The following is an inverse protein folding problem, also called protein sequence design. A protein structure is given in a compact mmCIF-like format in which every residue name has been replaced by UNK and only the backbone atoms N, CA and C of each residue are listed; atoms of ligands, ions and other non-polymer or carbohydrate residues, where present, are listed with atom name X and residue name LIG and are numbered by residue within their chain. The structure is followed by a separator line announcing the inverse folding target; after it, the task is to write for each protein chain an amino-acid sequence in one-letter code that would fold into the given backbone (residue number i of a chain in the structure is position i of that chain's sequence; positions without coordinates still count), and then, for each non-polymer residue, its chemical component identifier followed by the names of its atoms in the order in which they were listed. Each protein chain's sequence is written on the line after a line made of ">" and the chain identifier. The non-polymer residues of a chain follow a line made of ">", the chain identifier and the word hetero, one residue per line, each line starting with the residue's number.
data_IF_243174853687
#
_entry.id   IF_243174853687
#
_cell.length_a   1.000
_cell.length_b   1.000
_cell.length_c   1.000
_cell.angle_alpha   90.00
_cell.angle_beta   90.00
_cell.angle_gamma   90.00
#
_symmetry.space_group_name_H-M   'P 1'
#
loop_
_entity.id
_entity.type
_entity.pdbx_description
1 polymer ?
#
# COMPACT_ATOMS: atom_id res chain seq x y z
N UNK A 1 41.88 5.73 21.73
CA UNK A 1 41.13 4.86 21.88
C UNK A 1 40.09 4.89 22.65
N UNK A 2 40.09 5.46 23.56
CA UNK A 2 38.53 6.29 24.53
C UNK A 2 37.13 6.79 23.62
N UNK A 3 37.82 7.55 22.46
CA UNK A 3 36.79 8.11 21.63
C UNK A 3 35.88 7.44 21.05
N UNK A 4 36.86 6.16 20.41
CA UNK A 4 36.41 5.34 19.52
C UNK A 4 35.12 4.38 20.27
N UNK A 5 35.20 4.43 21.79
CA UNK A 5 34.72 2.86 22.05
C UNK A 5 32.87 3.98 22.36
N UNK A 6 33.03 5.06 23.18
CA UNK A 6 31.88 5.63 23.16
C UNK A 6 31.29 6.01 21.82
N UNK A 7 31.71 6.29 20.83
CA UNK A 7 31.05 6.69 19.27
C UNK A 7 30.48 5.26 18.90
N UNK A 8 31.23 3.94 18.90
CA UNK A 8 29.97 2.56 18.98
C UNK A 8 29.01 2.48 19.67
N UNK A 9 28.95 3.11 21.13
CA UNK A 9 27.70 2.80 21.76
C UNK A 9 26.68 4.04 21.55
N UNK A 10 27.21 5.17 21.15
CA UNK A 10 26.53 6.02 20.68
C UNK A 10 25.76 5.65 19.28
N UNK A 11 26.33 5.01 18.41
CA UNK A 11 25.49 4.31 16.91
C UNK A 11 24.20 3.24 17.42
N UNK A 12 25.31 2.65 18.38
CA UNK A 12 24.05 1.17 18.72
C UNK A 12 22.58 1.98 19.66
N UNK A 13 22.79 2.80 20.38
CA UNK A 13 21.89 3.51 20.93
C UNK A 13 21.27 4.28 19.69
N UNK A 14 21.73 5.52 18.53
CA UNK A 14 20.86 5.61 17.30
C UNK A 14 19.91 4.86 16.62
N UNK A 15 20.90 3.54 16.40
CA UNK A 15 19.97 2.44 15.68
C UNK A 15 18.75 1.63 16.30
N UNK A 16 18.88 1.71 17.94
CA UNK A 16 18.12 1.17 18.45
C UNK A 16 16.85 1.64 18.52
N UNK A 17 17.10 3.59 18.95
CA UNK A 17 16.01 3.86 18.32
C UNK A 17 15.12 4.51 17.50
N UNK A 18 15.94 4.46 16.41
CA UNK A 18 15.55 4.24 15.05
C UNK A 18 14.55 2.95 14.49
N UNK A 19 15.25 1.75 14.73
CA UNK A 19 14.44 0.58 14.84
C UNK A 19 13.19 1.07 15.73
N UNK A 20 13.04 1.16 16.81
CA UNK A 20 11.70 1.82 17.94
C UNK A 20 10.72 2.69 16.79
N UNK A 21 11.25 3.72 15.95
CA UNK A 21 10.87 4.58 15.46
C UNK A 21 9.94 4.17 14.22
N UNK A 22 10.48 3.17 13.46
CA UNK A 22 10.45 2.46 12.21
C UNK A 22 9.12 1.54 12.85
N UNK A 23 9.29 0.70 14.38
CA UNK A 23 7.95 0.13 14.59
C UNK A 23 6.65 0.99 14.71
N UNK A 24 7.14 2.15 15.38
CA UNK A 24 5.78 3.69 15.90
C UNK A 24 5.70 3.67 14.20
N UNK A 25 6.12 3.43 13.22
CA UNK A 25 6.12 4.43 12.18
C UNK A 25 6.20 5.70 12.16
N UNK A 26 7.01 6.24 12.56
CA UNK A 26 7.68 7.36 12.83
C UNK A 26 8.56 7.56 11.41
N UNK A 27 8.97 7.31 10.47
CA UNK A 27 9.59 7.29 9.70
C UNK A 27 10.54 8.16 9.27
N UNK A 28 9.84 9.64 9.22
CA UNK A 28 11.26 10.89 9.63
C UNK A 28 12.11 11.04 10.90
N UNK A 29 11.26 10.84 12.21
CA UNK A 29 12.10 10.89 13.61
C UNK A 29 13.32 9.36 13.11
N UNK A 30 13.05 8.48 13.03
CA UNK A 30 13.87 7.37 12.40
C UNK A 30 14.67 7.83 11.13
N UNK A 31 14.88 8.37 10.33
CA UNK A 31 15.74 9.35 9.38
C UNK A 31 16.31 9.92 9.82
N UNK A 32 15.85 11.20 11.04
CA UNK A 32 16.95 11.68 11.70
C UNK A 32 17.41 11.62 12.63
N UNK A 33 17.61 10.31 13.24
CA UNK A 33 18.42 9.31 14.17
C UNK A 33 19.64 8.72 13.27
N UNK A 34 18.93 8.03 11.90
CA UNK A 34 19.80 7.27 11.06
C UNK A 34 21.00 8.02 10.34
N UNK A 35 20.83 9.72 9.94
CA UNK A 35 21.30 10.63 9.55
C UNK A 35 22.79 10.85 10.70
N UNK A 36 22.36 11.18 11.89
CA UNK A 36 23.13 11.04 13.17
C UNK A 36 24.12 9.93 13.31
N UNK A 37 24.37 8.54 12.82
CA UNK A 37 25.15 7.42 13.18
C UNK A 37 26.37 7.48 12.13
N UNK A 38 27.02 7.24 12.65
CA UNK A 38 28.27 7.09 11.62
C UNK A 38 28.34 6.35 10.51
N UNK A 39 29.16 6.30 9.56
CA UNK A 39 29.20 4.86 8.21
C UNK A 39 30.55 4.75 8.27
N UNK A 40 30.56 3.94 10.10
CA UNK A 40 31.21 2.80 9.94
C UNK A 40 31.25 1.58 9.07
N UNK A 41 31.93 0.84 8.47
CA UNK A 41 31.34 -0.85 7.68
C UNK A 41 30.84 -1.38 8.73
N UNK A 42 30.79 -1.57 10.38
CA UNK A 42 30.59 -2.63 10.99
C UNK A 42 28.88 -2.48 11.23
N UNK A 43 28.01 -0.96 11.43
CA UNK A 43 26.72 -0.59 10.83
C UNK A 43 26.12 -0.41 9.67
N UNK A 44 27.06 0.10 8.59
CA UNK A 44 26.60 0.20 7.41
C UNK A 44 25.58 -0.09 7.14
N UNK A 45 25.66 -1.67 6.72
CA UNK A 45 24.43 -2.78 6.23
C UNK A 45 23.48 -2.40 7.29
N UNK A 46 23.27 -2.42 8.11
CA UNK A 46 22.13 -2.28 9.33
C UNK A 46 21.45 -0.74 9.08
N UNK A 47 22.21 0.42 9.08
CA UNK A 47 21.80 1.83 8.39
C UNK A 47 21.08 1.97 7.68
N UNK A 48 21.38 1.35 6.17
CA UNK A 48 20.83 1.02 4.93
C UNK A 48 19.63 0.73 4.98
N UNK A 49 19.72 -0.58 5.59
CA UNK A 49 18.10 -1.22 5.70
C UNK A 49 17.15 -0.48 6.40
N UNK A 50 17.78 0.27 7.53
CA UNK A 50 16.59 0.93 8.14
C UNK A 50 16.49 2.42 7.42
N UNK A 51 17.49 3.12 6.63
CA UNK A 51 17.09 4.21 5.96
C UNK A 51 16.21 3.79 4.56
N UNK A 52 16.18 2.65 4.08
CA UNK A 52 15.24 1.81 3.39
C UNK A 52 13.89 1.51 3.91
N UNK A 53 13.90 1.67 4.66
CA UNK A 53 12.40 0.82 5.51
C UNK A 53 11.53 2.07 5.95
N UNK A 54 12.34 3.16 6.38
CA UNK A 54 11.51 4.13 6.52
C UNK A 54 11.62 5.35 5.28
N UNK A 55 12.42 5.51 4.74
CA UNK A 55 12.18 5.80 2.96
C UNK A 55 11.10 4.94 2.54
N UNK A 56 10.64 4.12 2.35
CA UNK A 56 9.89 2.83 1.85
C UNK A 56 8.24 3.20 2.32
N UNK A 57 8.52 3.94 3.89
CA UNK A 57 6.99 3.92 4.76
C UNK A 57 6.85 5.86 4.24
N UNK A 58 7.42 6.29 4.11
CA UNK A 58 7.08 8.03 3.16
C UNK A 58 6.86 7.53 1.90
N UNK A 59 7.13 6.23 1.14
CA UNK A 59 6.68 6.35 -0.04
C UNK A 59 7.84 7.15 -0.97
N UNK A 60 8.77 7.29 -0.38
CA UNK A 60 10.50 7.77 -1.07
C UNK A 60 10.77 6.51 -1.37
N UNK A 61 9.95 6.27 -2.72
CA UNK A 61 10.99 4.72 -3.45
C UNK A 61 12.26 4.52 -4.14
N UNK A 62 12.61 5.99 -4.86
CA UNK A 62 14.09 6.02 -5.16
C UNK A 62 14.69 5.55 -4.25
N UNK A 63 14.78 6.46 -2.92
CA UNK A 63 15.81 6.86 -1.99
C UNK A 63 15.61 5.42 -1.02
N UNK A 64 14.77 4.96 -0.89
CA UNK A 64 14.95 3.41 -0.36
C UNK A 64 15.29 2.57 -1.48
N UNK A 65 15.59 2.92 -2.78
CA UNK A 65 16.02 1.26 -3.68
C UNK A 65 17.66 2.36 -3.56
N UNK A 66 18.31 3.33 -3.38
CA UNK A 66 19.37 4.06 -3.02
C UNK A 66 20.33 3.27 -1.95
N UNK A 67 19.28 3.69 -0.82
CA UNK A 67 19.79 2.71 0.28
C UNK A 67 20.13 1.52 0.51
N UNK A 68 19.64 0.03 -0.09
CA UNK A 68 20.24 -0.88 -0.53
C UNK A 68 21.06 -1.08 -1.46
N UNK A 69 21.00 -0.68 -2.62
CA UNK A 69 22.24 -0.37 -3.65
C UNK A 69 23.57 0.00 -3.40
N UNK A 70 23.61 0.74 -1.87
CA UNK A 70 24.84 1.05 -1.48
C UNK A 70 25.03 -0.05 -0.56
N UNK A 71 24.19 -1.55 -0.39
CA UNK A 71 25.24 -2.37 0.40
C UNK A 71 24.66 -3.97 -0.19
N UNK A 72 24.52 -3.69 -1.57
CA UNK A 72 24.26 -4.98 -2.63
C UNK A 72 25.15 -4.55 -3.79
N UNK A 73 25.96 -5.50 -4.13
CA UNK A 73 26.88 -5.81 -5.38
C UNK A 73 26.36 -6.30 -6.31
N UNK A 74 25.51 -7.76 -5.83
CA UNK A 74 25.35 -8.67 -6.80
C UNK A 74 24.46 -7.79 -8.21
N UNK A 75 25.00 -7.98 -9.59
CA UNK A 75 24.22 -7.17 -10.23
C UNK A 75 22.58 -7.86 -10.69
N UNK A 76 22.57 -9.23 -10.35
CA UNK A 76 21.32 -9.54 -10.56
C UNK A 76 20.46 -9.38 -8.91
N UNK A 77 20.85 -9.20 -8.51
CA UNK A 77 20.38 -8.64 -6.98
C UNK A 77 19.62 -7.13 -7.19
N UNK A 78 20.43 -6.05 -7.31
CA UNK A 78 20.18 -4.81 -7.96
C UNK A 78 19.01 -4.80 -9.28
N UNK A 79 19.26 -5.44 -10.27
CA UNK A 79 18.13 -5.46 -11.04
C UNK A 79 16.80 -6.24 -10.98
N UNK A 80 16.59 -6.97 -9.80
CA UNK A 80 15.65 -7.78 -9.15
C UNK A 80 14.51 -5.93 -8.11
N UNK A 81 15.83 -5.65 -7.55
CA UNK A 81 15.42 -4.40 -6.45
C UNK A 81 14.58 -3.58 -7.40
N UNK A 82 15.36 -3.37 -8.83
CA UNK A 82 14.96 -1.85 -9.17
C UNK A 82 13.24 -2.71 -9.98
N UNK A 83 12.96 -3.80 -10.36
CA UNK A 83 11.74 -4.41 -10.77
C UNK A 83 10.82 -4.49 -9.32
N UNK A 84 11.21 -4.40 -8.61
CA UNK A 84 10.42 -4.39 -7.20
C UNK A 84 10.09 -3.13 -7.01
N UNK A 85 11.05 -2.01 -7.12
CA UNK A 85 10.38 -0.17 -7.01
C UNK A 85 10.10 -0.06 -7.68
N UNK A 86 9.73 -0.50 -8.85
CA UNK A 86 9.19 -0.15 -10.18
C UNK A 86 7.76 -0.44 -10.03
N UNK A 87 7.97 -1.74 -9.55
CA UNK A 87 6.40 -2.08 -9.37
C UNK A 87 5.34 -1.69 -8.16
N UNK A 88 6.69 -1.49 -7.15
CA UNK A 88 5.84 -0.61 -5.43
C UNK A 88 5.47 1.27 -5.96
N UNK A 89 6.30 1.64 -6.93
CA UNK A 89 5.96 3.04 -7.88
C UNK A 89 4.38 3.07 -8.78
N UNK A 90 4.59 1.94 -9.43
CA UNK A 90 3.20 1.75 -10.03
C UNK A 90 1.91 1.53 -9.02
N UNK A 91 2.27 0.27 -8.38
CA UNK A 91 1.04 0.30 -7.05
C UNK A 91 0.49 1.24 -6.04
N UNK A 92 1.76 2.04 -6.17
CA UNK A 92 0.75 3.80 -5.32
C UNK A 92 0.57 4.45 -6.16
N UNK A 93 0.40 4.68 -7.59
CA UNK A 93 0.26 5.62 -8.03
C UNK A 93 -1.12 4.93 -8.52
N UNK A 94 -1.76 4.16 -7.91
CA UNK A 94 -3.43 3.96 -8.42
C UNK A 94 -4.22 4.70 -7.28
N UNK A 95 -5.38 5.47 -8.01
CA UNK A 95 -6.14 6.18 -7.24
C UNK A 95 -7.56 5.93 -6.46
N UNK A 96 -7.45 5.69 -5.71
CA UNK A 96 -8.78 5.02 -5.08
C UNK A 96 -10.64 5.71 -5.17
N UNK A 97 -9.98 7.36 -5.80
CA UNK A 97 -11.39 7.66 -6.25
C UNK A 97 -11.45 7.33 -7.63
N UNK A 98 -10.58 6.82 -8.58
CA UNK A 98 -11.29 6.12 -9.55
C UNK A 98 -11.57 5.27 -9.52
N UNK A 99 -11.44 4.42 -8.91
CA UNK A 99 -12.21 3.00 -8.40
C UNK A 99 -13.49 3.50 -7.84
N UNK A 100 -14.22 4.80 -7.02
CA UNK A 100 -15.64 5.00 -7.06
C UNK A 100 -16.07 5.11 -8.25
N UNK A 101 -15.46 6.39 -8.85
CA UNK A 101 -16.24 7.12 -10.26
C UNK A 101 -16.41 5.92 -11.14
N UNK A 102 -15.41 4.86 -11.10
CA UNK A 102 -16.12 4.00 -12.13
C UNK A 102 -16.96 2.86 -11.92
N UNK A 103 -17.20 2.76 -10.69
CA UNK A 103 -18.38 2.16 -9.79
C UNK A 103 -19.78 2.75 -9.84
N UNK A 104 -19.78 4.42 -10.13
CA UNK A 104 -20.56 4.80 -10.13
C UNK A 104 -21.04 4.60 -11.61
N UNK A 105 -20.27 4.77 -12.65
CA UNK A 105 -20.56 4.05 -13.56
C UNK A 105 -21.21 3.15 -13.95
N UNK A 106 -20.92 1.64 -13.08
CA UNK A 106 -21.23 1.11 -13.68
C UNK A 106 -20.55 0.19 -12.29
N UNK A 107 -21.56 -0.78 -11.65
CA UNK A 107 -21.36 -1.51 -10.51
C UNK A 107 -20.38 -2.50 -10.57
N UNK A 108 -19.28 -2.45 -9.69
CA UNK A 108 -18.37 -3.62 -10.11
C UNK A 108 -17.03 -3.15 -10.36
N UNK A 109 -17.31 -1.62 -11.38
CA UNK A 109 -15.93 -1.58 -12.16
C UNK A 109 -14.91 -1.22 -11.36
N UNK A 110 -15.06 -0.61 -10.09
CA UNK A 110 -13.69 0.24 -9.45
C UNK A 110 -13.19 -1.28 -8.49
N UNK A 111 -13.86 -2.16 -8.15
CA UNK A 111 -13.20 -3.50 -7.60
C UNK A 111 -12.33 -4.26 -8.94
N UNK A 112 -13.25 -4.20 -9.87
CA UNK A 112 -12.35 -4.93 -11.29
C UNK A 112 -10.84 -4.23 -11.07
N UNK A 113 -10.90 -2.73 -10.99
CA UNK A 113 -9.96 -2.06 -11.51
C UNK A 113 -8.78 -1.80 -10.43
N UNK A 114 -9.39 -2.52 -9.24
CA UNK A 114 -8.55 -2.64 -8.00
C UNK A 114 -7.66 -3.69 -8.28
N UNK A 115 -8.55 -4.77 -8.75
CA UNK A 115 -7.73 -6.57 -8.88
C UNK A 115 -8.94 -7.36 -8.01
N UNK A 116 -9.76 -6.95 -8.08
CA UNK A 116 -10.96 -7.76 -6.87
C UNK A 116 -12.12 -7.90 -7.93
N UNK A 117 -12.24 -9.28 -8.30
CA UNK A 117 -13.45 -9.70 -9.07
C UNK A 117 -14.06 -9.98 -8.54
N UNK A 118 -14.13 -11.19 -7.15
CA UNK A 118 -14.99 -11.51 -6.84
C UNK A 118 -15.89 -9.83 -6.21
N UNK A 119 -15.36 -9.62 -5.29
CA UNK A 119 -16.14 -7.86 -4.72
C UNK A 119 -16.75 -7.10 -5.66
N UNK A 120 -16.33 -7.68 -7.44
CA UNK A 120 -16.80 -6.81 -8.17
C UNK A 120 -18.29 -7.40 -8.98
N UNK A 121 -18.07 -9.02 -8.99
CA UNK A 121 -19.31 -9.80 -9.51
C UNK A 121 -20.14 -9.46 -8.32
N UNK A 122 -20.45 -9.97 -7.02
CA UNK A 122 -20.90 -9.26 -5.78
C UNK A 122 -21.81 -8.47 -6.04
N UNK A 123 -20.87 -6.65 -6.18
CA UNK A 123 -21.64 -5.30 -6.84
C UNK A 123 -22.64 -5.52 -7.81
N UNK A 124 -21.87 -6.22 -8.70
CA UNK A 124 -22.66 -6.04 -10.28
C UNK A 124 -24.11 -7.03 -10.00
N UNK A 125 -23.92 -8.34 -9.35
CA UNK A 125 -24.91 -8.82 -9.12
C UNK A 125 -26.44 -8.57 -8.00
N UNK A 126 -26.02 -7.74 -7.16
CA UNK A 126 -26.86 -7.21 -5.80
C UNK A 126 -27.42 -6.28 -6.32
N UNK A 127 -26.75 -5.30 -6.75
CA UNK A 127 -27.06 -4.09 -7.56
C UNK A 127 -27.89 -4.11 -8.69
N UNK A 128 -27.65 -5.31 -9.25
CA UNK A 128 -28.46 -5.92 -10.75
C UNK A 128 -29.96 -5.65 -10.56
N UNK A 129 -29.67 -7.26 -9.36
CA UNK A 129 -31.05 -7.59 -8.79
C UNK A 129 -31.74 -6.95 -8.34
N UNK A 130 -31.46 -5.79 -7.67
CA UNK A 130 -32.66 -4.50 -6.69
C UNK A 130 -32.83 -3.50 -7.73
N UNK A 131 -32.12 -3.26 -9.29
CA UNK A 131 -32.41 -2.75 -10.26
C UNK A 131 -33.50 -3.29 -10.77
N UNK A 132 -33.64 -4.79 -11.50
CA UNK A 132 -34.54 -5.54 -11.86
C UNK A 132 -35.99 -5.84 -10.97
N UNK A 133 -35.79 -5.83 -9.55
CA UNK A 133 -36.85 -6.30 -9.07
C UNK A 133 -37.70 -4.53 -9.07
N UNK A 134 -36.97 -3.14 -8.77
CA UNK A 134 -37.51 -1.85 -8.75
C UNK A 134 -38.56 -2.06 -9.98
N UNK A 135 -37.49 -2.41 -11.37
CA UNK A 135 -38.10 -2.23 -13.03
C UNK A 135 -39.45 -2.81 -12.83
N UNK A 136 -38.52 -4.04 -12.26
CA UNK A 136 -40.62 -5.08 -12.43
C UNK A 136 -41.66 -5.06 -11.44
N UNK A 137 -41.00 -4.09 -10.47
CA UNK A 137 -42.64 -4.02 -9.67
C UNK A 137 -43.05 -2.68 -10.28
N UNK A 138 -42.48 -1.59 -10.54
CA UNK A 138 -42.85 -0.32 -11.15
C UNK A 138 -43.71 -0.93 -12.26
N UNK A 139 -43.76 -1.64 -13.68
CA UNK A 139 -43.95 -2.48 -14.66
C UNK A 139 -45.45 -3.49 -14.52
N UNK A 140 -45.39 -4.04 -12.87
CA UNK A 140 -46.15 -4.82 -12.85
C UNK A 140 -47.01 -3.95 -11.81
N UNK A 141 -47.11 -3.19 -11.41
CA UNK A 141 -48.22 -2.85 -10.16
C UNK A 141 -47.97 -1.30 -10.55
N UNK A 142 -47.27 -0.40 -9.74
CA UNK A 142 -47.45 0.63 -9.80
C UNK A 142 -45.84 1.65 -9.26
N UNK A 143 -45.74 2.70 -9.97
CA UNK A 143 -44.63 3.51 -9.34
C UNK A 143 -44.69 3.50 -8.05
N UNK A 144 -45.57 3.70 -7.54
CA UNK A 144 -45.82 3.98 -6.01
C UNK A 144 -45.31 2.96 -5.18
N UNK A 145 -45.71 1.55 -5.94
CA UNK A 145 -45.34 0.41 -5.15
C UNK A 145 -44.23 0.28 -5.34
N UNK A 146 -43.20 0.59 -6.32
CA UNK A 146 -41.38 0.53 -6.35
C UNK A 146 -40.83 1.33 -5.35
N UNK A 147 -41.46 2.06 -5.21
CA UNK A 147 -40.95 3.20 -3.86
C UNK A 147 -40.40 2.18 -2.31
N UNK A 148 -41.21 0.96 -2.33
CA UNK A 148 -40.85 -0.26 -0.91
C UNK A 148 -39.15 -0.87 -1.32
N UNK A 149 -39.48 -0.76 -2.98
CA UNK A 149 -38.07 -1.19 -2.92
C UNK A 149 -37.19 -0.55 -3.90
N UNK A 150 -37.23 0.47 -4.04
CA UNK A 150 -36.20 1.80 -4.35
C UNK A 150 -34.98 2.12 -3.36
N UNK A 151 -35.33 2.34 -2.09
CA UNK A 151 -34.02 2.03 -0.97
C UNK A 151 -32.91 1.57 -0.95
N UNK A 152 -33.31 0.32 -1.16
CA UNK A 152 -32.44 -1.01 -1.30
C UNK A 152 -31.80 -0.50 -2.37
N UNK A 153 -31.83 -0.83 -3.62
CA UNK A 153 -31.33 -0.19 -5.01
C UNK A 153 -30.38 1.07 -4.26
N UNK A 154 -30.80 2.27 -3.81
CA UNK A 154 -29.82 3.10 -3.70
C UNK A 154 -29.16 2.63 -2.25
N UNK A 155 -29.36 2.34 -1.16
CA UNK A 155 -28.46 1.35 -0.09
C UNK A 155 -26.92 0.74 -1.05
N UNK A 156 -27.71 -0.18 -1.78
CA UNK A 156 -26.47 -1.39 -2.19
C UNK A 156 -26.32 -0.14 -3.18
N UNK A 157 -26.22 0.69 -4.34
CA UNK A 157 -25.37 1.33 -5.52
C UNK A 157 -24.49 2.60 -4.60
N UNK A 158 -25.00 2.93 -3.19
CA UNK A 158 -23.89 4.02 -2.79
C UNK A 158 -22.87 3.39 -2.06
N UNK A 159 -23.34 1.66 -1.16
CA UNK A 159 -22.70 1.16 -0.73
C UNK A 159 -21.36 0.58 -1.22
N UNK A 160 -22.14 0.18 -2.70
CA UNK A 160 -20.71 -0.37 -3.85
C UNK A 160 -19.60 0.91 -3.96
N UNK A 161 -20.27 1.33 -4.49
CA UNK A 161 -19.14 2.78 -5.09
C UNK A 161 -18.22 2.97 -3.95
N UNK A 162 -19.01 3.46 -2.57
CA UNK A 162 -17.83 4.10 -1.46
C UNK A 162 -17.07 2.57 -1.02
N UNK A 163 -17.94 1.42 -1.02
CA UNK A 163 -16.78 0.15 -1.25
C UNK A 163 -15.94 0.13 -1.83
N UNK A 164 -15.77 -0.03 -3.48
CA UNK A 164 -15.15 0.27 -4.25
C UNK A 164 -13.52 1.08 -3.76
N UNK A 165 -14.25 2.70 -3.19
CA UNK A 165 -13.01 3.22 -2.63
C UNK A 165 -12.01 2.50 -1.90
N UNK A 166 -12.64 1.93 -0.90
CA UNK A 166 -11.97 1.50 0.44
C UNK A 166 -11.13 0.23 -0.19
N UNK A 167 -12.03 -0.35 -0.88
CA UNK A 167 -11.04 -1.82 -1.40
C UNK A 167 -9.84 -1.64 -2.19
N UNK A 168 -9.91 -0.04 -2.88
CA UNK A 168 -8.42 0.27 -3.63
C UNK A 168 -7.69 0.37 -2.46
N UNK A 169 -8.23 1.40 -1.54
CA UNK A 169 -6.93 1.51 -0.40
C UNK A 169 -6.71 0.30 -0.09
N UNK A 170 -7.41 -0.55 0.77
CA UNK A 170 -6.84 -1.90 0.92
C UNK A 170 -5.80 -2.61 0.01
N UNK A 171 -5.90 -2.35 -0.96
CA UNK A 171 -5.74 -3.70 -2.13
C UNK A 171 -3.99 -2.84 -2.92
N UNK A 172 -3.80 -1.85 -2.04
CA UNK A 172 -2.23 -0.82 -2.46
C UNK A 172 -1.94 -1.28 -1.27
N UNK A 173 -2.45 -0.94 0.09
CA UNK A 173 -1.92 -1.55 0.85
C UNK A 173 -1.12 -2.90 1.60
N UNK A 174 -1.94 -3.66 0.67
CA UNK A 174 -1.56 -4.90 0.85
C UNK A 174 -0.05 -5.08 -0.11
N UNK A 175 -0.88 -4.74 -1.37
CA UNK A 175 0.46 -5.16 -2.09
C UNK A 175 1.86 -4.45 -2.11
N UNK A 176 1.76 -2.98 -1.36
CA UNK A 176 3.12 -2.87 -0.81
C UNK A 176 3.54 -3.34 0.18
N UNK A 177 3.00 -3.86 1.25
CA UNK A 177 3.45 -4.66 1.96
C UNK A 177 4.07 -6.13 1.46
N UNK A 178 3.89 -6.60 0.78
CA UNK A 178 4.11 -7.82 -0.04
C UNK A 178 5.35 -7.09 -0.54
N UNK A 179 5.45 -6.59 -1.49
CA UNK A 179 6.35 -5.84 -2.45
C UNK A 179 7.16 -5.94 -1.28
N UNK A 180 7.28 -4.71 -0.10
CA UNK A 180 8.10 -4.60 0.83
C UNK A 180 8.77 -5.99 1.09
N UNK A 181 8.13 -6.67 1.90
CA UNK A 181 8.73 -7.87 2.21
C UNK A 181 9.06 -8.67 1.33
N UNK A 182 9.28 -8.62 -0.26
CA UNK A 182 10.03 -9.66 -1.03
C UNK A 182 11.49 -8.76 -1.14
N UNK A 183 11.42 -7.32 -1.39
CA UNK A 183 12.57 -6.56 -1.20
C UNK A 183 13.12 -6.82 -0.31
N UNK A 184 12.81 -7.13 1.40
CA UNK A 184 13.73 -7.69 2.20
C UNK A 184 14.05 -8.66 2.08
N UNK A 185 13.51 -10.01 2.15
CA UNK A 185 13.94 -10.64 1.32
C UNK A 185 15.09 -11.17 0.67
N UNK A 186 14.97 -10.28 -0.41
CA UNK A 186 15.75 -10.76 -1.73
C UNK A 186 17.06 -9.98 -0.61
N UNK A 187 16.73 -9.20 0.03
CA UNK A 187 18.38 -8.19 0.79
C UNK A 187 18.79 -9.31 1.74
N UNK A 188 18.12 -9.44 2.68
CA UNK A 188 18.45 -10.67 3.06
C UNK A 188 19.18 -12.25 2.85
N UNK A 189 18.16 -12.43 2.09
CA UNK A 189 18.71 -13.71 1.63
C UNK A 189 20.49 -13.80 0.08
N UNK A 190 20.72 -12.90 0.39
CA UNK A 190 22.30 -12.11 -0.35
C UNK A 190 23.00 -11.84 0.95
#
# INVERSE_FOLDING_TARGET
>A
YFSTENDSIKDLVLLSRSAIFIYEKKYLEALQELFNTSDDKNILRTKNIYLATAYYGLNRFSESEDALLKIENDSLVRNNLHKLFSKAIRVQKRNPKTARILSMMLPGLGQFYSGDIRDGINSLLITSAFMYLTLNTAIQYSLLEATSVLPWFSRYYMGGFKRAESIAVNRIEEKQYLLFTQIMKLVRDN
#
